data_IF_593792737164
#
_entry.id   IF_593792737164
#
_cell.length_a   1.000
_cell.length_b   1.000
_cell.length_c   1.000
_cell.angle_alpha   90.00
_cell.angle_beta   90.00
_cell.angle_gamma   90.00
#
_symmetry.space_group_name_H-M   'P 1'
#
loop_
_entity.id
_entity.type
_entity.pdbx_description
1 polymer ?
#
# COMPACT_ATOMS: atom_id res chain seq x y z
N UNK A 1 1.30 -22.51 -18.81
CA UNK A 1 1.70 -21.56 -20.37
C UNK A 1 2.83 -21.76 -21.04
N UNK A 2 3.48 -22.97 -22.20
CA UNK A 2 4.35 -23.13 -22.69
C UNK A 2 4.87 -21.97 -23.69
N UNK A 3 5.95 -21.14 -22.92
CA UNK A 3 6.76 -20.22 -24.08
C UNK A 3 7.35 -20.96 -25.17
N UNK A 4 6.81 -21.20 -26.34
CA UNK A 4 7.89 -21.55 -27.72
C UNK A 4 8.99 -20.61 -28.24
N UNK A 5 10.00 -20.73 -27.62
CA UNK A 5 10.84 -19.22 -27.32
C UNK A 5 11.02 -18.98 -29.20
N UNK A 6 11.37 -20.02 -29.90
CA UNK A 6 11.80 -19.91 -31.21
C UNK A 6 10.40 -19.30 -32.38
N UNK A 7 9.47 -18.94 -31.72
CA UNK A 7 8.26 -17.88 -32.00
C UNK A 7 8.88 -16.63 -32.04
N UNK A 8 9.37 -15.98 -31.03
CA UNK A 8 9.71 -14.91 -30.70
C UNK A 8 10.38 -13.76 -31.68
N UNK A 9 10.23 -12.72 -31.38
CA UNK A 9 10.42 -12.11 -32.23
C UNK A 9 11.83 -11.39 -31.46
N UNK A 10 12.68 -10.42 -32.04
CA UNK A 10 14.15 -9.71 -30.90
C UNK A 10 13.71 -9.01 -30.09
N UNK A 11 12.65 -8.12 -30.52
CA UNK A 11 12.01 -7.49 -29.38
C UNK A 11 11.34 -8.18 -28.09
N UNK A 12 10.55 -9.40 -28.45
CA UNK A 12 9.64 -10.30 -27.00
C UNK A 12 10.94 -10.99 -26.74
N UNK A 13 12.02 -11.52 -27.83
CA UNK A 13 13.02 -12.06 -27.14
C UNK A 13 13.54 -11.23 -25.78
N UNK A 14 14.27 -10.06 -25.71
CA UNK A 14 15.04 -9.56 -25.42
C UNK A 14 13.65 -8.76 -23.88
N UNK A 15 12.45 -8.43 -24.23
CA UNK A 15 11.57 -8.63 -22.73
C UNK A 15 11.51 -9.64 -22.03
N UNK A 16 11.39 -11.09 -22.27
CA UNK A 16 11.50 -12.64 -21.71
C UNK A 16 12.81 -12.52 -20.96
N UNK A 17 13.79 -12.08 -22.00
CA UNK A 17 15.40 -11.62 -20.87
C UNK A 17 15.29 -10.91 -19.59
N UNK A 18 14.51 -9.65 -19.65
CA UNK A 18 14.47 -8.79 -18.61
C UNK A 18 13.17 -9.58 -17.35
N UNK A 19 12.42 -10.24 -18.39
CA UNK A 19 11.46 -10.48 -16.69
C UNK A 19 11.92 -11.89 -16.60
N UNK A 20 12.87 -12.85 -16.87
CA UNK A 20 13.46 -14.11 -16.51
C UNK A 20 14.98 -12.76 -15.26
N UNK A 21 15.38 -12.11 -15.58
CA UNK A 21 16.46 -11.21 -14.66
C UNK A 21 15.75 -10.75 -13.89
N UNK A 22 14.73 -10.25 -14.09
CA UNK A 22 13.62 -9.52 -12.55
C UNK A 22 13.67 -10.38 -11.91
N UNK A 23 12.68 -11.70 -12.67
CA UNK A 23 12.35 -12.96 -11.31
C UNK A 23 13.29 -13.45 -10.84
N UNK A 24 14.60 -13.78 -11.25
CA UNK A 24 15.98 -14.37 -10.53
C UNK A 24 16.02 -13.39 -9.59
N UNK A 25 16.34 -11.91 -9.30
CA UNK A 25 16.39 -10.89 -9.05
C UNK A 25 15.58 -11.08 -7.43
N UNK A 26 14.27 -11.39 -8.28
CA UNK A 26 13.16 -11.23 -6.48
C UNK A 26 13.28 -12.88 -6.35
N UNK A 27 13.40 -13.63 -6.79
CA UNK A 27 13.58 -14.52 -6.06
C UNK A 27 15.01 -14.34 -5.04
N UNK A 28 16.05 -13.77 -5.46
CA UNK A 28 17.31 -13.88 -4.50
C UNK A 28 17.23 -12.42 -3.45
N UNK A 29 15.94 -11.59 -3.38
CA UNK A 29 16.01 -10.73 -2.78
C UNK A 29 15.25 -11.53 -1.59
N UNK A 30 14.72 -13.10 -1.74
CA UNK A 30 13.82 -13.96 -0.63
C UNK A 30 12.42 -13.77 -0.42
N UNK A 31 11.73 -14.09 0.67
CA UNK A 31 10.56 -13.87 0.75
C UNK A 31 10.12 -12.47 1.00
N UNK A 32 8.69 -12.27 0.85
CA UNK A 32 8.59 -10.92 0.65
C UNK A 32 6.99 -10.76 1.40
N UNK A 33 7.01 -9.45 2.10
CA UNK A 33 5.70 -9.60 2.55
C UNK A 33 4.98 -7.79 2.31
N UNK A 34 3.42 -8.12 1.84
CA UNK A 34 2.76 -7.01 1.76
C UNK A 34 2.38 -5.90 2.57
N UNK A 35 2.67 -4.90 2.37
CA UNK A 35 2.71 -3.56 3.39
C UNK A 35 1.26 -2.63 3.14
N UNK A 36 1.16 -1.75 2.97
CA UNK A 36 0.13 -1.14 3.14
C UNK A 36 0.32 0.45 3.34
N UNK A 37 0.40 1.23 2.19
CA UNK A 37 0.77 2.67 2.65
C UNK A 37 -0.86 3.99 2.29
N UNK A 38 -0.79 4.25 2.97
CA UNK A 38 -1.96 5.12 3.03
C UNK A 38 -1.25 6.78 2.54
N UNK A 39 -2.45 7.22 1.39
CA UNK A 39 -1.85 8.26 1.32
C UNK A 39 -2.61 9.50 1.41
N UNK A 40 -2.21 10.83 1.66
CA UNK A 40 -3.22 11.91 1.71
C UNK A 40 -2.65 13.20 1.74
N UNK A 41 -3.00 14.19 1.08
CA UNK A 41 -2.10 15.24 -0.17
C UNK A 41 -1.00 14.99 0.02
N UNK A 42 -0.40 14.04 -0.29
CA UNK A 42 1.01 13.80 -0.93
C UNK A 42 1.91 13.69 0.40
N UNK A 43 1.48 13.29 2.08
CA UNK A 43 1.96 12.64 3.11
C UNK A 43 1.44 11.17 3.02
N UNK A 44 2.45 10.38 3.53
CA UNK A 44 2.15 8.96 3.77
C UNK A 44 2.73 7.93 4.70
N UNK A 45 1.25 7.57 5.11
CA UNK A 45 1.54 6.59 6.14
C UNK A 45 1.61 5.22 5.96
N UNK A 46 2.71 4.11 7.02
CA UNK A 46 2.73 3.21 6.71
C UNK A 46 2.02 1.99 7.40
N UNK A 47 1.43 1.10 6.96
CA UNK A 47 0.57 -0.23 8.22
C UNK A 47 1.13 -1.24 7.57
N UNK A 48 1.73 -2.07 8.47
CA UNK A 48 1.65 -3.97 8.58
C UNK A 48 0.30 -4.51 8.62
N UNK A 49 -0.83 -3.40 9.14
CA UNK A 49 -1.98 -4.31 8.99
C UNK A 49 -3.24 -3.47 8.30
N UNK A 50 -3.73 -4.11 7.37
CA UNK A 50 -4.47 -3.73 6.56
C UNK A 50 -5.61 -3.10 6.98
N UNK A 51 -6.34 -3.39 8.17
CA UNK A 51 -7.44 -3.11 9.06
C UNK A 51 -6.69 -1.72 9.78
N UNK A 52 -6.10 -1.77 10.11
CA UNK A 52 -5.24 0.10 11.08
C UNK A 52 -4.98 0.55 9.29
N UNK A 53 -4.89 0.22 8.44
CA UNK A 53 -4.60 1.33 7.06
C UNK A 53 -6.15 1.65 6.65
N UNK A 54 -7.32 0.57 6.63
CA UNK A 54 -8.80 1.23 6.41
C UNK A 54 -9.38 2.16 7.44
N UNK A 55 -8.83 1.69 8.58
CA UNK A 55 -9.03 2.52 9.88
C UNK A 55 -8.89 4.12 9.65
N UNK A 56 -7.29 4.33 9.18
CA UNK A 56 -6.63 4.76 8.51
C UNK A 56 -7.55 6.14 7.38
N UNK A 57 -7.61 5.63 6.61
CA UNK A 57 -7.91 5.65 5.45
C UNK A 57 -10.03 6.31 5.60
N UNK A 58 -10.34 5.83 6.21
CA UNK A 58 -12.20 5.83 6.75
C UNK A 58 -11.61 7.54 7.29
N UNK A 59 -10.67 7.96 8.33
CA UNK A 59 -10.91 9.15 9.32
C UNK A 59 -10.55 10.32 8.08
N UNK A 60 -9.43 10.09 7.22
CA UNK A 60 -9.06 10.79 5.99
C UNK A 60 -10.04 11.16 5.03
N UNK A 61 -10.98 10.03 4.76
CA UNK A 61 -11.87 10.60 3.86
C UNK A 61 -13.17 11.59 4.71
N UNK A 62 -13.20 11.14 6.06
CA UNK A 62 -14.52 11.50 6.53
C UNK A 62 -13.89 13.17 6.68
N UNK A 63 -12.60 13.60 7.01
CA UNK A 63 -12.00 14.52 7.01
C UNK A 63 -12.11 15.69 5.85
N UNK A 64 -11.80 15.12 4.49
CA UNK A 64 -12.34 15.38 3.51
C UNK A 64 -13.53 15.81 2.81
N UNK A 65 -14.93 15.05 3.49
CA UNK A 65 -15.71 15.36 3.08
C UNK A 65 -16.28 16.61 4.21
N UNK A 66 -15.95 16.72 5.15
CA UNK A 66 -16.12 17.91 6.87
C UNK A 66 -15.77 19.01 5.74
N UNK A 67 -14.28 18.88 5.16
CA UNK A 67 -13.18 20.19 4.95
C UNK A 67 -14.56 20.77 3.43
N UNK A 68 -14.74 19.77 2.42
CA UNK A 68 -15.60 20.01 1.43
C UNK A 68 -16.55 20.60 1.59
N UNK A 69 -17.26 20.55 2.34
CA UNK A 69 -18.10 21.07 2.81
C UNK A 69 -18.25 22.70 3.57
N UNK A 70 -16.85 23.30 3.59
CA UNK A 70 -16.54 24.42 3.64
C UNK A 70 -16.11 25.60 2.08
N UNK A 71 -16.18 26.34 2.32
CA UNK A 71 -16.09 27.08 0.69
C UNK A 71 -14.03 27.35 0.09
N UNK A 72 -13.23 27.02 1.32
CA UNK A 72 -12.05 26.90 1.20
C UNK A 72 -11.49 25.75 0.86
N UNK A 73 -12.29 24.47 1.65
CA UNK A 73 -12.11 23.37 1.48
C UNK A 73 -12.62 22.42 0.28
N UNK A 74 -14.02 23.24 -0.28
CA UNK A 74 -14.55 23.03 -1.82
C UNK A 74 -13.47 23.64 -2.68
N UNK A 75 -12.94 24.69 -2.53
CA UNK A 75 -12.21 25.18 -3.41
C UNK A 75 -10.89 24.28 -3.71
N UNK A 76 -10.01 23.49 -2.27
CA UNK A 76 -8.80 22.71 -2.51
C UNK A 76 -9.32 21.36 -2.85
N UNK A 77 -10.16 21.07 -2.70
CA UNK A 77 -11.08 19.84 -3.25
C UNK A 77 -11.07 19.91 -4.50
N UNK A 78 -11.82 20.68 -5.21
CA UNK A 78 -11.92 21.37 -6.90
C UNK A 78 -10.56 21.47 -6.82
N UNK A 79 -9.45 22.18 -6.91
CA UNK A 79 -8.04 21.92 -7.46
C UNK A 79 -7.59 20.53 -7.20
N UNK A 80 -7.79 20.21 -6.47
CA UNK A 80 -7.14 18.61 -6.55
C UNK A 80 -7.91 17.45 -7.34
N UNK A 81 -9.13 17.89 -7.72
CA UNK A 81 -9.72 16.82 -8.19
C UNK A 81 -9.33 16.11 -9.56
N UNK A 82 -8.92 14.96 -9.23
CA UNK A 82 -8.28 13.92 -10.76
C UNK A 82 -6.55 13.76 -10.06
N UNK A 83 -6.32 14.24 -8.97
CA UNK A 83 -4.90 13.36 -8.66
C UNK A 83 -5.20 12.40 -7.52
N UNK A 84 -5.01 11.34 -8.07
CA UNK A 84 -5.09 10.06 -6.91
C UNK A 84 -4.76 10.16 -5.55
N UNK A 85 -5.06 11.36 -4.49
CA UNK A 85 -4.23 11.69 -3.50
C UNK A 85 -3.96 11.44 -2.65
N UNK A 86 -5.46 10.21 -2.82
CA UNK A 86 -6.09 9.71 -1.43
C UNK A 86 -5.92 7.87 -2.18
N UNK A 87 -5.93 6.94 -1.25
CA UNK A 87 -5.82 6.16 -1.31
C UNK A 87 -5.21 5.07 -0.36
N UNK A 88 -5.13 3.67 -0.22
CA UNK A 88 -4.01 2.60 0.23
C UNK A 88 -3.93 1.55 -0.89
N UNK A 89 -2.36 2.24 -0.62
CA UNK A 89 -1.91 0.94 -2.42
C UNK A 89 -1.10 -0.28 -1.27
N UNK A 90 -0.88 -1.30 -1.33
CA UNK A 90 -0.71 -2.80 -1.48
C UNK A 90 0.87 -2.23 -1.86
N UNK A 91 2.09 -2.65 -1.46
CA UNK A 91 3.66 -2.40 -1.54
C UNK A 91 4.37 -3.43 -1.01
N UNK A 92 5.32 -4.05 -1.84
CA UNK A 92 5.39 -5.68 -1.99
C UNK A 92 6.89 -4.93 -1.10
N UNK A 93 7.68 -5.77 0.04
CA UNK A 93 8.43 -5.25 0.32
C UNK A 93 9.44 -6.84 1.27
N UNK A 94 10.43 -7.01 0.92
CA UNK A 94 11.76 -8.18 1.41
C UNK A 94 11.04 -8.18 2.79
N UNK A 95 11.08 -9.15 3.50
CA UNK A 95 10.95 -9.91 4.58
C UNK A 95 12.13 -8.86 5.33
N UNK A 96 13.49 -9.13 5.21
CA UNK A 96 14.62 -8.23 6.58
C UNK A 96 14.63 -6.81 6.02
N UNK A 97 13.61 -6.12 5.03
CA UNK A 97 13.24 -4.66 4.80
C UNK A 97 11.90 -4.49 6.52
N UNK A 98 11.07 -5.67 5.71
CA UNK A 98 10.14 -5.47 6.83
C UNK A 98 10.45 -5.97 8.62
N UNK A 99 11.12 -6.95 9.06
CA UNK A 99 11.65 -6.86 10.32
C UNK A 99 12.28 -5.68 10.87
N UNK A 100 13.39 -5.10 10.03
CA UNK A 100 14.52 -3.77 10.16
C UNK A 100 13.33 -2.60 10.35
N UNK A 101 11.62 -2.57 9.50
CA UNK A 101 11.39 -1.34 9.99
C UNK A 101 10.34 -1.45 10.49
N UNK A 102 10.14 -2.79 11.08
CA UNK A 102 9.36 -2.99 12.67
C UNK A 102 9.94 -2.46 13.55
N UNK A 103 11.58 -3.01 13.83
CA UNK A 103 12.51 -2.46 14.83
C UNK A 103 12.44 -0.93 14.70
N UNK A 104 12.19 -0.17 13.50
CA UNK A 104 12.53 1.44 13.50
C UNK A 104 11.22 1.98 13.70
N UNK A 105 10.27 0.81 13.98
CA UNK A 105 8.70 1.27 14.72
C UNK A 105 8.13 2.27 13.23
N UNK A 106 8.44 2.04 12.24
CA UNK A 106 8.26 2.71 10.76
C UNK A 106 6.92 2.59 10.65
N UNK A 107 5.91 1.68 11.14
CA UNK A 107 4.47 1.17 10.79
C UNK A 107 3.83 2.19 11.90
N UNK A 108 2.74 2.89 11.36
CA UNK A 108 1.58 3.91 12.10
C UNK A 108 0.58 2.89 13.02
N UNK A 109 0.53 1.54 12.51
CA UNK A 109 -0.25 0.37 13.08
C UNK A 109 -0.49 1.17 14.54
N UNK A 110 0.40 1.27 15.33
CA UNK A 110 0.26 1.47 17.16
C UNK A 110 -0.93 2.59 17.10
N UNK A 111 -0.60 3.31 16.02
CA UNK A 111 -1.77 4.55 16.45
C UNK A 111 -3.36 4.37 16.18
N UNK A 112 -3.81 2.96 15.81
CA UNK A 112 -4.50 2.57 15.62
C UNK A 112 -5.36 1.69 16.62
N UNK A 113 -4.20 0.92 17.15
CA UNK A 113 -4.64 -0.39 18.35
C UNK A 113 -6.33 -0.40 18.77
N UNK A 114 -6.43 0.60 19.42
CA UNK A 114 -7.28 0.87 20.45
C UNK A 114 -8.80 0.88 19.20
N UNK A 115 -8.96 1.10 18.22
CA UNK A 115 -9.77 1.12 17.62
C UNK A 115 -9.71 0.19 16.64
N UNK A 116 -9.24 -0.56 16.40
CA UNK A 116 -8.79 -1.93 15.95
C UNK A 116 -9.65 -2.60 17.03
N UNK A 117 -9.38 -2.87 18.65
CA UNK A 117 -10.22 -3.79 19.11
C UNK A 117 -11.77 -3.40 19.46
N UNK A 118 -11.87 -2.07 19.12
CA UNK A 118 -12.74 -1.72 19.51
C UNK A 118 -13.87 -2.04 18.27
N UNK A 119 -13.28 -2.36 16.91
CA UNK A 119 -14.21 -2.31 15.80
C UNK A 119 -14.16 -3.92 15.38
N UNK A 120 -13.59 -4.35 16.02
CA UNK A 120 -13.36 -5.66 15.55
C UNK A 120 -13.06 -6.81 17.03
N UNK A 121 -13.54 -6.66 17.77
CA UNK A 121 -13.19 -7.42 18.98
C UNK A 121 -12.86 -8.63 19.25
N UNK A 122 -12.63 -9.22 19.43
CA UNK A 122 -11.83 -10.94 19.39
C UNK A 122 -12.88 -11.48 19.90
N UNK A 123 -13.93 -11.23 19.10
CA UNK A 123 -15.29 -12.50 18.81
C UNK A 123 -14.44 -13.68 18.78
N UNK A 124 -14.82 -14.64 20.08
CA UNK A 124 -13.78 -15.84 20.48
C UNK A 124 -14.10 -16.74 19.41
N UNK A 125 -12.67 -17.09 18.69
CA UNK A 125 -12.30 -18.11 18.61
C UNK A 125 -12.46 -19.50 19.47
N UNK A 126 -13.70 -20.13 19.97
CA UNK A 126 -13.94 -21.48 20.71
C UNK A 126 -13.68 -22.36 19.80
#
# INVERSE_FOLDING_TARGET
MDISVNKLNDYELDELKRDIENEIKRRASGPTRVVYVVTEWGDHRAFADFRCAAICFSDIAQSVLEDAGTKEGTERFDMNKGTLLYGIRPVEMTLNDFELKVEQKYFDDVCYEKRLQEMFPETGLE
#
